data_IF_678460617042
#
_entry.id   IF_678460617042
#
_cell.length_a   1.000
_cell.length_b   1.000
_cell.length_c   1.000
_cell.angle_alpha   90.00
_cell.angle_beta   90.00
_cell.angle_gamma   90.00
#
_symmetry.space_group_name_H-M   'P 1'
#
loop_
_entity.id
_entity.type
_entity.pdbx_description
1 polymer ?
#
# COMPACT_ATOMS: atom_id res chain seq x y z
N UNK A 1 -38.63 18.10 -13.14
CA UNK A 1 -38.01 17.03 -13.03
C UNK A 1 -37.03 16.98 -13.82
N UNK A 2 -35.64 16.87 -13.51
CA UNK A 2 -34.79 16.90 -14.71
C UNK A 2 -34.39 15.17 -15.07
N UNK A 3 -33.76 15.44 -16.25
CA UNK A 3 -33.91 14.27 -17.01
C UNK A 3 -32.23 13.54 -16.17
N UNK A 4 -33.19 11.84 -16.13
CA UNK A 4 -32.06 10.72 -15.81
C UNK A 4 -31.08 10.47 -16.97
N UNK A 5 -29.91 11.83 -17.51
CA UNK A 5 -29.01 10.47 -18.70
C UNK A 5 -28.73 9.74 -18.76
N UNK A 6 -28.26 9.34 -16.93
CA UNK A 6 -27.40 8.26 -16.28
C UNK A 6 -28.06 6.85 -17.09
N UNK A 7 -29.54 6.75 -16.67
CA UNK A 7 -30.35 5.57 -17.01
C UNK A 7 -30.39 5.31 -18.47
N UNK A 8 -29.85 6.21 -19.69
CA UNK A 8 -30.63 6.04 -21.25
C UNK A 8 -29.05 4.89 -21.93
N UNK A 9 -29.59 4.09 -22.56
CA UNK A 9 -28.62 3.05 -23.16
C UNK A 9 -28.02 4.12 -23.72
N UNK A 10 -26.52 3.47 -23.75
CA UNK A 10 -25.02 4.32 -24.60
C UNK A 10 -25.17 3.70 -26.12
N UNK A 11 -24.63 4.57 -27.24
CA UNK A 11 -24.71 4.43 -28.51
C UNK A 11 -23.49 3.29 -28.28
N UNK A 12 -22.16 3.27 -27.82
CA UNK A 12 -21.27 2.31 -27.55
C UNK A 12 -21.75 1.02 -26.40
N UNK A 13 -22.35 0.03 -26.63
CA UNK A 13 -23.05 -0.85 -25.95
C UNK A 13 -21.88 -1.34 -25.01
N UNK A 14 -21.38 -1.36 -24.09
CA UNK A 14 -20.15 -2.20 -23.22
C UNK A 14 -20.22 -2.02 -21.98
N UNK A 15 -19.84 -2.91 -21.32
CA UNK A 15 -19.77 -3.30 -20.01
C UNK A 15 -18.05 -2.12 -19.49
N UNK A 16 -18.56 -1.52 -18.48
CA UNK A 16 -17.33 -0.89 -18.04
C UNK A 16 -17.03 -1.34 -16.32
N UNK A 17 -15.87 -1.89 -16.73
CA UNK A 17 -15.36 -2.54 -15.46
C UNK A 17 -15.52 -2.19 -14.33
N UNK A 18 -14.75 -0.21 -14.44
CA UNK A 18 -14.40 0.64 -13.01
C UNK A 18 -15.12 2.18 -13.56
N UNK A 19 -16.13 2.56 -12.94
CA UNK A 19 -16.54 3.56 -13.38
C UNK A 19 -16.69 4.39 -11.62
N UNK A 20 -16.86 5.93 -11.33
CA UNK A 20 -16.44 6.34 -10.23
C UNK A 20 -15.83 7.93 -9.78
N UNK A 21 -15.86 8.15 -8.50
CA UNK A 21 -14.63 9.03 -8.55
C UNK A 21 -13.37 8.90 -7.61
N UNK A 22 -12.33 9.84 -7.52
CA UNK A 22 -10.51 9.69 -7.47
C UNK A 22 -10.29 11.17 -6.70
N UNK A 23 -9.41 10.91 -5.74
CA UNK A 23 -9.26 12.10 -4.75
C UNK A 23 -9.66 12.86 -4.01
N UNK A 24 -10.53 11.96 -3.38
CA UNK A 24 -11.11 12.18 -2.26
C UNK A 24 -10.46 12.43 -1.14
N UNK A 25 -10.96 13.82 -0.49
CA UNK A 25 -9.72 13.59 1.23
C UNK A 25 -10.93 14.02 2.02
N UNK A 26 -10.54 13.20 3.19
CA UNK A 26 -11.57 13.27 4.36
C UNK A 26 -10.98 12.49 5.39
N UNK A 27 -11.19 14.03 6.83
CA UNK A 27 -10.58 12.75 7.76
C UNK A 27 -11.25 11.57 8.66
N UNK A 28 -10.62 10.66 8.46
CA UNK A 28 -11.22 9.21 9.33
C UNK A 28 -10.45 9.27 10.26
N UNK A 29 -11.28 8.37 11.32
CA UNK A 29 -10.38 8.02 12.61
C UNK A 29 -10.51 6.24 12.64
N UNK A 30 -9.19 5.71 12.68
CA UNK A 30 -9.30 4.05 13.18
C UNK A 30 -8.39 3.82 14.17
N UNK A 31 -9.21 2.76 14.71
CA UNK A 31 -8.21 1.95 15.95
C UNK A 31 -7.41 0.76 15.37
N UNK A 32 -6.27 0.83 15.71
CA UNK A 32 -4.85 -0.04 15.57
C UNK A 32 -4.06 -0.31 16.32
N UNK A 33 -3.91 -1.36 16.90
CA UNK A 33 -3.00 -1.72 18.13
C UNK A 33 -3.31 -0.84 19.00
N UNK A 34 -4.40 -1.03 19.38
CA UNK A 34 -4.96 -0.14 20.79
C UNK A 34 -4.61 1.34 20.28
N UNK A 35 -4.56 1.98 19.73
CA UNK A 35 -4.27 3.46 19.58
C UNK A 35 -5.53 3.72 18.64
N UNK A 36 -6.14 5.17 18.81
CA UNK A 36 -6.78 5.09 18.09
C UNK A 36 -5.56 6.44 16.98
N UNK A 37 -5.95 6.04 16.23
CA UNK A 37 -5.14 6.82 14.73
C UNK A 37 -6.03 7.91 13.78
N UNK A 38 -5.54 9.08 13.63
CA UNK A 38 -6.54 10.30 12.66
C UNK A 38 -5.71 9.68 11.30
N UNK A 39 -6.57 10.02 10.34
CA UNK A 39 -5.83 9.62 9.09
C UNK A 39 -6.48 10.83 7.98
N UNK A 40 -6.05 11.23 6.90
CA UNK A 40 -6.36 12.37 6.23
C UNK A 40 -6.30 11.25 4.73
N UNK A 41 -6.70 9.45 4.20
CA UNK A 41 -7.06 9.22 3.34
C UNK A 41 -7.11 10.26 1.81
N UNK A 42 -6.34 9.83 0.60
CA UNK A 42 -7.08 10.15 -0.60
C UNK A 42 -7.69 8.82 -1.40
N UNK A 43 -9.06 8.98 -1.29
CA UNK A 43 -9.98 7.87 -1.56
C UNK A 43 -10.23 8.00 -2.97
N UNK A 44 -10.63 6.62 -3.52
CA UNK A 44 -10.99 6.26 -5.17
C UNK A 44 -12.30 5.10 -4.93
N UNK A 45 -13.21 5.26 -5.58
CA UNK A 45 -14.41 4.78 -4.90
C UNK A 45 -14.99 4.30 -6.48
N UNK A 46 -15.33 3.04 -7.19
CA UNK A 46 -15.54 2.55 -7.94
C UNK A 46 -16.93 1.53 -8.22
N UNK A 47 -17.55 1.33 -9.06
CA UNK A 47 -18.65 0.58 -9.60
C UNK A 47 -18.06 0.06 -11.08
N UNK A 48 -18.98 -1.55 -11.35
CA UNK A 48 -19.03 -1.84 -12.63
C UNK A 48 -19.93 -1.03 -13.17
N UNK A 49 -20.11 -0.90 -14.48
CA UNK A 49 -21.08 0.12 -15.14
C UNK A 49 -21.47 -1.06 -16.40
N UNK A 50 -23.45 -1.71 -16.18
CA UNK A 50 -23.54 -2.69 -17.38
C UNK A 50 -23.55 -1.75 -18.74
N UNK A 51 -23.36 -2.46 -19.45
CA UNK A 51 -23.79 -2.26 -20.88
C UNK A 51 -25.05 -1.45 -21.23
N UNK A 52 -26.20 -1.77 -20.80
CA UNK A 52 -27.04 -0.95 -20.58
C UNK A 52 -27.78 0.46 -20.55
N UNK A 53 -26.91 0.89 -19.62
CA UNK A 53 -26.61 2.07 -18.86
C UNK A 53 -25.33 3.07 -19.02
N UNK A 54 -25.89 4.38 -19.36
CA UNK A 54 -24.72 5.59 -20.15
C UNK A 54 -24.43 5.88 -19.14
N UNK A 55 -24.07 5.48 -17.64
CA UNK A 55 -23.08 6.76 -16.49
C UNK A 55 -24.16 5.83 -15.11
N UNK A 56 -22.42 5.98 -14.32
CA UNK A 56 -22.87 5.88 -12.90
C UNK A 56 -23.37 7.20 -12.31
N UNK A 57 -24.55 6.83 -11.14
CA UNK A 57 -24.81 7.93 -10.53
C UNK A 57 -23.85 8.47 -9.56
N UNK A 58 -23.06 9.42 -9.65
CA UNK A 58 -22.08 9.85 -9.10
C UNK A 58 -22.40 10.68 -7.98
N UNK A 59 -23.08 11.28 -8.28
CA UNK A 59 -23.76 11.82 -6.17
C UNK A 59 -24.11 11.14 -5.63
N UNK A 60 -24.52 9.55 -6.00
CA UNK A 60 -24.53 8.76 -4.64
C UNK A 60 -22.88 8.09 -3.72
N UNK A 61 -22.27 8.20 -4.51
CA UNK A 61 -21.02 8.06 -4.41
C UNK A 61 -20.44 9.54 -3.23
N UNK A 62 -20.98 10.47 -3.53
CA UNK A 62 -20.51 11.60 -2.70
C UNK A 62 -21.18 11.78 -1.31
N UNK A 63 -22.53 11.05 -1.36
CA UNK A 63 -22.86 10.87 -0.03
C UNK A 63 -23.10 9.69 0.62
N UNK A 64 -22.26 8.86 0.25
CA UNK A 64 -22.26 7.74 0.49
C UNK A 64 -20.58 7.96 2.00
N UNK A 65 -20.07 8.57 1.38
CA UNK A 65 -18.57 9.33 1.79
C UNK A 65 -18.95 10.25 3.11
N UNK A 66 -19.80 10.73 2.70
CA UNK A 66 -20.54 12.25 3.40
C UNK A 66 -20.46 11.80 4.84
N UNK A 67 -21.37 10.39 4.68
CA UNK A 67 -22.57 9.74 5.51
C UNK A 67 -21.21 8.60 6.46
N UNK A 68 -20.43 8.32 5.81
CA UNK A 68 -19.83 6.89 6.63
C UNK A 68 -18.63 7.65 7.18
N UNK A 69 -17.82 9.02 6.28
CA UNK A 69 -16.50 9.62 7.04
C UNK A 69 -17.60 10.55 8.68
N UNK A 70 -18.28 11.13 8.65
CA UNK A 70 -19.31 11.40 9.35
C UNK A 70 -19.36 10.95 11.15
N UNK A 71 -19.97 9.28 10.53
CA UNK A 71 -19.71 8.26 11.32
C UNK A 71 -18.46 8.16 11.66
N UNK A 72 -17.48 7.93 11.12
CA UNK A 72 -15.81 6.93 11.17
C UNK A 72 -15.17 8.55 12.27
N UNK A 73 -15.97 9.65 12.13
CA UNK A 73 -15.08 10.75 13.30
C UNK A 73 -15.69 10.73 14.98
N UNK A 74 -17.15 10.41 14.71
CA UNK A 74 -17.43 9.78 16.16
C UNK A 74 -17.10 8.82 16.36
N UNK A 75 -17.35 7.47 15.75
CA UNK A 75 -17.16 5.95 16.12
C UNK A 75 -15.88 5.33 15.31
N UNK A 76 -14.56 5.33 15.56
CA UNK A 76 -13.66 5.01 14.85
C UNK A 76 -13.72 3.81 14.31
N UNK A 77 -13.49 3.80 12.79
CA UNK A 77 -13.56 2.22 12.45
C UNK A 77 -12.24 1.13 12.75
N UNK A 78 -12.51 0.01 13.09
CA UNK A 78 -11.43 -0.61 13.55
C UNK A 78 -10.16 -0.68 12.79
N UNK A 79 -10.43 -0.53 11.61
CA UNK A 79 -8.60 -0.10 10.44
C UNK A 79 -9.28 0.34 9.65
N UNK A 80 -8.32 0.98 8.80
CA UNK A 80 -8.63 1.11 6.37
C UNK A 80 -9.16 0.50 5.91
N UNK A 81 -8.97 -1.08 6.40
CA UNK A 81 -9.43 -1.97 5.57
C UNK A 81 -11.36 -2.21 5.71
N UNK A 82 -11.66 -2.27 7.08
CA UNK A 82 -12.93 -2.38 7.32
C UNK A 82 -13.52 -1.32 6.98
N UNK A 83 -12.71 0.03 7.11
CA UNK A 83 -13.76 1.42 6.58
C UNK A 83 -13.48 1.38 5.22
N UNK A 84 -12.94 0.91 4.31
CA UNK A 84 -13.07 0.88 2.37
C UNK A 84 -14.24 -0.34 2.40
N UNK A 85 -14.34 -1.66 3.04
CA UNK A 85 -15.12 -2.43 2.84
C UNK A 85 -16.95 -1.95 3.34
N UNK A 86 -16.68 -1.34 4.62
CA UNK A 86 -18.09 -0.56 4.78
C UNK A 86 -18.55 0.12 3.80
N UNK A 87 -17.83 1.29 3.28
CA UNK A 87 -17.89 1.79 2.13
C UNK A 87 -18.56 0.91 0.89
N UNK A 88 -17.65 -0.02 0.38
CA UNK A 88 -17.97 -1.06 -0.70
C UNK A 88 -19.07 -1.79 -0.89
N UNK A 89 -19.56 -1.95 0.60
CA UNK A 89 -21.24 -2.50 0.79
C UNK A 89 -21.97 -1.23 0.61
N UNK A 90 -22.03 -0.17 1.52
CA UNK A 90 -22.75 0.91 0.86
C UNK A 90 -23.37 1.05 -0.43
N UNK A 91 -21.88 1.20 -1.41
CA UNK A 91 -22.19 1.42 -2.66
C UNK A 91 -22.71 0.49 -3.22
N UNK A 92 -22.69 -1.12 -3.15
CA UNK A 92 -23.61 -1.83 -3.80
C UNK A 92 -25.18 -1.92 -3.33
N UNK A 93 -25.37 -1.03 -2.14
CA UNK A 93 -26.43 -1.42 -1.77
C UNK A 93 -27.15 0.15 -2.77
N UNK A 94 -26.62 1.12 -2.94
CA UNK A 94 -27.19 2.90 -3.19
C UNK A 94 -27.10 1.85 -4.75
N UNK A 95 -26.36 1.50 -5.64
CA UNK A 95 -26.00 1.22 -6.61
C UNK A 95 -26.55 -0.11 -7.46
N UNK A 96 -27.52 -0.37 -7.48
CA UNK A 96 -28.13 -1.75 -7.96
C UNK A 96 -28.07 -2.96 -9.05
N UNK A 97 -27.61 -1.72 -9.51
CA UNK A 97 -27.03 -2.21 -10.90
C UNK A 97 -25.99 -2.76 -11.14
N UNK A 98 -25.09 -2.09 -10.19
CA UNK A 98 -23.79 -3.16 -10.17
C UNK A 98 -23.37 -4.37 -9.51
N UNK A 99 -22.39 -5.06 -9.83
CA UNK A 99 -22.13 -6.29 -9.63
C UNK A 99 -21.24 -6.40 -8.41
N UNK A 100 -20.16 -5.15 -9.21
CA UNK A 100 -18.55 -5.02 -7.93
C UNK A 100 -18.57 -3.62 -7.56
N UNK A 101 -18.30 -3.67 -6.33
CA UNK A 101 -17.71 -2.33 -6.09
C UNK A 101 -16.16 -2.33 -5.09
N UNK A 102 -15.38 -1.66 -5.97
CA UNK A 102 -14.10 -0.82 -5.38
C UNK A 102 -13.79 0.16 -4.54
N UNK A 103 -13.55 0.21 -3.50
CA UNK A 103 -12.70 1.27 -2.59
C UNK A 103 -11.32 1.27 -2.42
N UNK A 104 -10.85 1.69 -2.40
CA UNK A 104 -9.02 2.62 -2.36
C UNK A 104 -8.85 3.77 -1.16
N UNK A 105 -7.98 3.77 -0.63
CA UNK A 105 -7.92 4.55 0.12
C UNK A 105 -6.25 4.65 0.88
N UNK A 106 -5.47 5.15 0.74
CA UNK A 106 -4.23 5.87 0.68
C UNK A 106 -3.85 6.77 1.68
N UNK A 107 -2.88 6.69 2.99
CA UNK A 107 -2.97 8.16 3.64
C UNK A 107 -1.70 7.61 4.22
N UNK A 108 -0.70 9.26 4.63
CA UNK A 108 0.21 9.38 5.41
C UNK A 108 -0.16 8.41 6.80
N UNK A 109 0.96 8.24 7.30
CA UNK A 109 1.12 7.21 8.29
C UNK A 109 2.49 7.10 9.36
N UNK A 110 2.32 7.45 10.52
CA UNK A 110 3.32 7.63 11.59
C UNK A 110 3.87 6.82 12.20
N UNK A 111 4.97 6.51 12.53
CA UNK A 111 5.62 5.52 13.42
C UNK A 111 6.93 5.94 14.20
N UNK A 112 6.89 5.73 15.55
CA UNK A 112 7.95 6.06 16.28
C UNK A 112 9.17 5.23 15.61
N UNK A 113 10.12 5.49 15.25
CA UNK A 113 11.25 5.09 15.12
C UNK A 113 12.69 5.33 15.90
N UNK A 114 13.33 4.49 16.25
CA UNK A 114 14.84 5.11 17.05
C UNK A 114 15.85 4.98 16.05
N UNK A 115 16.68 6.12 16.16
CA UNK A 115 17.53 6.25 15.02
C UNK A 115 19.17 5.42 15.78
N UNK A 116 19.92 5.06 15.06
CA UNK A 116 21.43 4.35 15.79
C UNK A 116 21.62 4.09 16.66
N UNK A 117 21.65 5.81 16.79
CA UNK A 117 22.48 6.40 18.35
C UNK A 117 20.79 6.66 19.26
N UNK A 118 19.89 6.21 18.92
CA UNK A 118 18.89 5.37 20.36
C UNK A 118 17.76 6.73 20.24
N UNK A 119 18.47 7.57 19.47
CA UNK A 119 17.04 9.24 19.48
C UNK A 119 16.11 8.46 18.75
N UNK A 120 14.26 8.80 19.88
CA UNK A 120 13.27 8.68 19.11
C UNK A 120 13.04 10.05 17.77
N UNK A 121 12.42 9.64 16.73
CA UNK A 121 11.60 10.34 16.06
C UNK A 121 10.49 9.75 15.41
N UNK A 122 9.58 10.60 14.87
CA UNK A 122 8.46 10.12 13.95
C UNK A 122 8.54 10.03 12.53
N UNK A 123 8.54 8.45 12.19
CA UNK A 123 9.07 8.75 10.49
C UNK A 123 7.65 8.25 9.73
N UNK A 124 7.54 8.78 8.40
CA UNK A 124 6.14 8.93 7.64
C UNK A 124 6.60 7.64 6.85
N UNK A 125 5.28 6.86 6.94
CA UNK A 125 5.06 6.09 6.26
C UNK A 125 3.80 5.90 4.74
N UNK A 126 3.29 5.50 4.01
CA UNK A 126 2.02 5.41 3.61
C UNK A 126 1.28 3.85 4.19
N UNK A 127 0.31 4.02 4.42
CA UNK A 127 -0.69 3.07 4.82
C UNK A 127 -1.86 3.13 3.60
N UNK A 128 -1.89 1.88 2.97
CA UNK A 128 -2.89 1.57 2.15
C UNK A 128 -4.07 0.79 2.50
N UNK A 129 -5.02 0.75 2.37
CA UNK A 129 -6.27 -0.44 2.16
C UNK A 129 -7.37 -0.36 0.86
N UNK A 130 -7.26 -1.65 0.47
CA UNK A 130 -8.38 -1.60 -0.88
C UNK A 130 -9.44 -2.79 -0.07
N UNK A 131 -10.71 -2.78 -0.69
CA UNK A 131 -11.62 -3.33 -0.43
C UNK A 131 -12.53 -3.76 -1.68
N UNK A 132 -13.14 -4.85 -2.11
CA UNK A 132 -13.28 -5.45 -3.23
C UNK A 132 -14.70 -6.15 -2.93
N UNK A 133 -15.85 -5.75 -3.74
CA UNK A 133 -16.69 -6.30 -2.54
C UNK A 133 -17.49 -6.86 -4.11
N UNK A 134 -17.98 -7.97 -4.35
CA UNK A 134 -18.77 -8.64 -5.42
C UNK A 134 -20.55 -8.87 -4.66
N UNK A 135 -21.41 -8.40 -5.47
CA UNK A 135 -22.82 -8.86 -5.11
C UNK A 135 -23.20 -10.40 -4.80
N UNK A 136 -22.38 -11.29 -5.24
CA UNK A 136 -22.54 -13.12 -5.04
C UNK A 136 -21.91 -13.19 -3.92
N UNK A 137 -21.10 -11.97 -2.94
CA UNK A 137 -21.11 -12.03 -1.58
C UNK A 137 -20.15 -12.57 -1.44
N UNK A 138 -18.74 -12.69 -1.99
CA UNK A 138 -17.84 -12.45 -1.86
C UNK A 138 -16.72 -11.06 -1.97
N UNK A 139 -16.14 -11.19 -0.87
CA UNK A 139 -15.18 -9.77 -0.23
C UNK A 139 -13.75 -10.17 -0.26
N UNK A 140 -13.23 -9.37 -0.63
CA UNK A 140 -11.97 -9.32 -0.44
C UNK A 140 -10.88 -7.63 0.00
N UNK A 141 -10.21 -7.75 0.98
CA UNK A 141 -9.86 -6.68 1.79
C UNK A 141 -8.21 -7.02 1.30
N UNK A 142 -7.17 -5.96 1.53
CA UNK A 142 -6.23 -5.77 0.86
C UNK A 142 -5.57 -4.54 2.12
N UNK A 143 -4.70 -4.49 2.93
CA UNK A 143 -3.86 -3.97 3.60
C UNK A 143 -2.31 -3.35 3.15
N UNK A 144 -1.80 -2.61 2.69
CA UNK A 144 -0.69 -2.58 2.47
C UNK A 144 0.30 -1.15 2.77
N UNK A 145 1.76 -1.11 2.82
CA UNK A 145 2.43 -0.21 2.46
C UNK A 145 3.57 0.40 2.10
N UNK A 146 3.50 1.54 1.86
CA UNK A 146 4.89 2.43 1.10
C UNK A 146 5.81 2.66 2.32
N UNK A 147 6.97 2.00 2.34
CA UNK A 147 8.22 2.23 3.23
C UNK A 147 9.37 2.82 2.06
N UNK A 148 9.90 4.29 2.19
CA UNK A 148 11.25 4.68 1.99
C UNK A 148 12.62 4.61 2.39
N UNK A 149 13.18 3.43 2.31
CA UNK A 149 14.38 3.10 2.79
C UNK A 149 15.96 3.37 1.63
N UNK A 150 16.89 2.82 1.96
CA UNK A 150 18.24 3.25 0.90
C UNK A 150 18.63 1.97 0.30
N UNK A 151 18.96 1.27 -0.62
CA UNK A 151 19.50 0.22 -1.50
C UNK A 151 20.84 0.81 -1.30
N UNK A 152 21.87 0.25 -1.56
CA UNK A 152 23.39 0.08 -1.65
C UNK A 152 23.80 -1.08 -2.95
N UNK A 153 24.73 -0.99 -4.18
CA UNK A 153 24.49 -1.34 -5.23
C UNK A 153 25.58 -2.63 -4.79
N UNK A 154 25.45 -4.09 -5.10
CA UNK A 154 26.18 -4.64 -4.89
C UNK A 154 27.02 -5.07 -6.40
N UNK A 155 26.81 -5.00 -7.34
CA UNK A 155 27.19 -5.04 -8.22
C UNK A 155 28.28 -4.10 -8.82
N UNK A 156 28.19 -3.08 -8.05
CA UNK A 156 28.92 -1.76 -8.41
C UNK A 156 30.28 -1.97 -7.12
N UNK A 157 29.93 -2.34 -5.70
CA UNK A 157 30.68 -2.77 -4.93
C UNK A 157 31.65 -3.64 -5.72
N UNK A 158 31.58 -5.08 -5.99
CA UNK A 158 32.27 -6.16 -5.93
C UNK A 158 33.12 -5.78 -7.47
N UNK A 159 32.83 -4.90 -8.18
CA UNK A 159 33.24 -4.44 -9.56
C UNK A 159 34.87 -3.64 -9.11
N UNK A 160 34.44 -2.49 -8.08
CA UNK A 160 35.22 -1.34 -7.55
C UNK A 160 36.56 -2.49 -6.72
N UNK A 161 35.88 -3.48 -5.90
CA UNK A 161 36.44 -4.12 -4.51
C UNK A 161 37.63 -4.95 -5.99
N UNK A 162 36.82 -5.69 -6.75
CA UNK A 162 37.82 -6.42 -7.97
C UNK A 162 39.22 -5.37 -8.39
N UNK A 163 38.54 -4.08 -9.55
CA UNK A 163 39.39 -3.30 -10.03
C UNK A 163 40.15 -2.42 -8.97
N UNK A 164 39.99 -2.19 -7.91
CA UNK A 164 40.81 -0.66 -7.03
C UNK A 164 41.03 -1.47 -5.85
N UNK A 165 40.94 -2.59 -5.18
CA UNK A 165 40.67 -3.13 -3.70
C UNK A 165 40.01 -2.40 -2.64
N UNK A 166 38.85 -1.54 -3.36
CA UNK A 166 38.05 -1.01 -2.16
C UNK A 166 36.45 -1.26 -2.03
N UNK A 167 36.00 -0.68 -0.84
CA UNK A 167 34.47 -1.03 -0.73
C UNK A 167 34.04 0.57 -0.63
N UNK A 168 33.56 0.55 -1.91
CA UNK A 168 32.59 1.51 -1.91
C UNK A 168 31.58 1.83 -3.24
N UNK A 169 30.45 2.28 -3.24
CA UNK A 169 29.16 1.67 -4.46
C UNK A 169 28.36 3.29 -3.99
N UNK A 170 27.64 3.00 -5.70
CA UNK A 170 26.10 3.88 -5.49
C UNK A 170 25.58 3.42 -4.39
N UNK A 171 24.54 5.01 -3.72
CA UNK A 171 23.38 4.37 -2.77
C UNK A 171 22.47 4.97 -3.94
N UNK A 172 21.27 4.88 -3.46
CA UNK A 172 19.70 5.25 -3.54
C UNK A 172 19.26 5.09 -3.12
N UNK A 173 17.97 6.23 -3.03
CA UNK A 173 16.37 5.87 -2.68
C UNK A 173 15.33 4.88 -2.92
N UNK A 174 14.83 4.01 -2.04
CA UNK A 174 14.61 2.66 -2.76
C UNK A 174 12.91 2.79 -2.00
N UNK A 175 11.95 2.50 -2.80
CA UNK A 175 10.41 2.98 -2.56
C UNK A 175 10.26 0.85 -2.09
N UNK A 176 9.77 0.55 -1.33
CA UNK A 176 9.66 -0.78 -0.90
C UNK A 176 7.65 -0.58 -0.84
N UNK A 177 7.01 -1.35 -1.66
CA UNK A 177 5.69 -1.31 -1.31
C UNK A 177 4.92 -2.98 -1.15
N UNK A 178 4.45 -3.52 -0.24
CA UNK A 178 4.06 -4.66 0.44
C UNK A 178 2.69 -4.59 0.17
N UNK A 179 1.66 -5.20 0.10
CA UNK A 179 0.32 -5.28 0.05
C UNK A 179 -0.05 -7.23 0.08
N UNK A 180 -1.06 -6.83 1.36
CA UNK A 180 -1.25 -8.42 1.16
C UNK A 180 -2.91 -8.44 1.75
N UNK A 181 -3.77 -9.33 0.98
CA UNK A 181 -4.59 -9.78 1.09
C UNK A 181 -5.07 -10.18 2.81
N UNK A 182 -5.82 -9.68 3.32
CA UNK A 182 -6.18 -9.53 4.83
C UNK A 182 -7.54 -9.75 5.61
N UNK A 183 -7.98 -11.10 6.10
CA UNK A 183 -8.65 -11.49 6.88
C UNK A 183 -9.08 -10.80 8.30
N UNK A 184 -7.49 -9.99 8.70
CA UNK A 184 -7.86 -9.52 9.95
C UNK A 184 -6.66 -10.04 10.85
N UNK A 185 -6.14 -10.41 10.52
CA UNK A 185 -4.61 -11.35 10.69
C UNK A 185 -3.24 -10.55 10.46
N UNK A 186 -3.39 -9.92 9.63
CA UNK A 186 -1.94 -9.18 9.26
C UNK A 186 -2.03 -7.60 9.78
N UNK A 187 -1.41 -6.90 10.55
CA UNK A 187 -0.79 -5.80 10.78
C UNK A 187 0.17 -4.67 9.85
N UNK A 188 -0.18 -3.26 9.87
CA UNK A 188 0.65 -2.23 8.92
C UNK A 188 1.78 -2.34 9.46
N UNK A 189 1.88 -2.08 10.99
CA UNK A 189 3.10 -2.04 11.65
C UNK A 189 4.59 -2.72 11.20
N UNK A 190 4.00 -4.26 11.70
CA UNK A 190 4.59 -5.32 11.30
C UNK A 190 4.90 -5.35 9.49
N UNK A 191 4.07 -4.91 8.53
CA UNK A 191 4.62 -4.84 7.12
C UNK A 191 5.50 -3.71 7.09
N UNK A 192 5.47 -2.91 7.75
CA UNK A 192 6.75 -1.69 7.56
C UNK A 192 7.85 -2.67 8.11
N UNK A 193 7.69 -2.77 9.40
CA UNK A 193 9.01 -3.78 9.66
C UNK A 193 9.59 -4.53 8.81
N UNK A 194 8.94 -5.19 7.92
CA UNK A 194 9.43 -6.29 7.00
C UNK A 194 10.04 -5.49 5.92
N UNK A 195 9.39 -4.62 5.59
CA UNK A 195 10.08 -3.68 4.28
C UNK A 195 11.09 -2.84 4.45
N UNK A 196 11.14 -2.44 6.09
CA UNK A 196 12.30 -1.80 5.96
C UNK A 196 13.36 -2.55 6.44
N UNK A 197 13.39 -3.62 6.90
CA UNK A 197 14.28 -5.16 7.11
C UNK A 197 15.02 -5.55 5.63
N UNK A 198 13.90 -5.62 4.67
CA UNK A 198 13.93 -6.39 3.33
C UNK A 198 15.66 -5.04 2.34
N UNK A 199 15.55 -3.83 3.02
CA UNK A 199 16.24 -3.05 2.35
C UNK A 199 17.88 -3.09 2.67
N UNK A 200 18.50 -2.36 2.26
CA UNK A 200 19.96 -2.32 3.14
C UNK A 200 19.60 -2.14 4.42
N UNK A 201 18.90 -0.51 4.80
CA UNK A 201 19.12 0.39 5.59
C UNK A 201 17.69 1.08 5.34
N UNK A 202 16.98 1.18 6.52
CA UNK A 202 15.82 2.31 6.51
C UNK A 202 16.48 3.79 6.24
N UNK A 203 15.35 4.47 6.30
CA UNK A 203 15.86 5.95 6.67
C UNK A 203 15.83 6.77 7.19
N UNK A 204 15.96 7.92 7.45
CA UNK A 204 15.24 8.78 8.67
C UNK A 204 14.91 10.66 8.53
N UNK A 205 13.95 10.84 8.49
CA UNK A 205 13.87 12.12 8.06
C UNK A 205 15.26 13.11 8.70
N UNK A 206 15.75 12.79 10.30
CA UNK A 206 16.26 14.17 10.51
C UNK A 206 17.76 13.35 11.42
N UNK A 207 18.94 13.05 10.86
CA UNK A 207 19.80 11.98 11.32
C UNK A 207 21.21 13.41 12.07
N UNK A 208 21.94 13.18 12.63
CA UNK A 208 23.19 13.73 13.28
C UNK A 208 24.35 13.01 12.39
N UNK A 209 25.46 13.41 12.67
CA UNK A 209 26.80 13.14 11.97
C UNK A 209 27.28 12.00 12.00
N UNK A 210 27.19 11.35 13.50
CA UNK A 210 27.16 9.67 14.05
C UNK A 210 26.37 8.77 13.72
N UNK A 211 25.03 9.08 13.43
CA UNK A 211 23.74 8.55 12.85
C UNK A 211 23.80 8.20 11.28
N UNK A 212 24.17 9.44 10.57
CA UNK A 212 24.56 9.50 9.25
C UNK A 212 25.49 8.69 9.03
N UNK A 213 27.12 8.31 9.72
CA UNK A 213 28.09 7.61 9.27
C UNK A 213 27.52 5.97 9.34
N UNK A 214 26.82 5.71 10.64
CA UNK A 214 26.54 4.41 10.62
C UNK A 214 24.86 3.73 9.97
N UNK A 215 24.29 4.87 9.31
CA UNK A 215 23.09 4.41 8.41
C UNK A 215 24.50 4.01 7.00
N UNK A 216 25.06 4.52 6.50
CA UNK A 216 25.89 4.20 5.40
C UNK A 216 26.80 3.56 5.57
N UNK A 217 27.22 3.14 6.46
CA UNK A 217 28.33 1.82 7.05
C UNK A 217 27.10 0.60 6.97
N UNK A 218 25.88 0.34 7.21
CA UNK A 218 25.22 -0.45 7.57
C UNK A 218 24.66 -0.74 6.02
N UNK A 219 24.24 0.18 5.39
CA UNK A 219 23.94 0.08 4.05
C UNK A 219 24.59 -0.71 2.99
N UNK A 220 26.60 0.06 3.09
CA UNK A 220 27.32 -0.61 2.31
C UNK A 220 27.72 -2.10 2.93
N UNK A 221 27.21 -2.38 4.75
CA UNK A 221 27.76 -3.94 4.78
C UNK A 221 26.72 -4.78 4.57
N UNK A 222 25.28 -4.34 3.91
CA UNK A 222 24.09 -5.24 3.44
C UNK A 222 23.66 -4.62 1.78
N UNK A 223 24.41 -4.51 0.56
CA UNK A 223 24.17 -4.43 -0.34
C UNK A 223 22.94 -5.03 -0.89
N UNK A 224 21.90 -4.54 -1.76
CA UNK A 224 20.79 -5.44 -2.46
C UNK A 224 20.20 -4.75 -3.58
N UNK A 225 19.81 -5.93 -3.99
CA UNK A 225 19.57 -5.46 -5.70
C UNK A 225 17.93 -5.37 -5.32
N UNK A 226 17.31 -4.88 -6.00
CA UNK A 226 15.45 -4.40 -6.31
C UNK A 226 15.12 -6.09 -5.80
N UNK A 227 15.10 -6.58 -6.76
CA UNK A 227 14.93 -8.05 -6.84
C UNK A 227 15.17 -8.74 -5.48
N UNK A 228 16.44 -8.66 -4.55
CA UNK A 228 17.05 -8.89 -3.45
C UNK A 228 15.81 -8.12 -2.37
N UNK A 229 15.40 -6.62 -2.26
CA UNK A 229 14.74 -6.49 -1.56
C UNK A 229 13.22 -7.19 -1.61
N UNK A 230 12.72 -7.41 -2.84
CA UNK A 230 11.50 -8.36 -3.05
C UNK A 230 11.68 -10.11 -2.23
N UNK A 231 12.70 -10.57 -2.55
CA UNK A 231 12.65 -11.70 -2.20
C UNK A 231 12.40 -11.26 -0.50
N UNK A 232 13.35 -10.04 0.18
CA UNK A 232 13.42 -10.47 1.45
C UNK A 232 12.55 -9.63 2.02
N UNK A 233 11.28 -8.82 1.37
CA UNK A 233 10.01 -8.82 1.91
C UNK A 233 8.91 -10.07 1.99
N UNK A 234 9.01 -10.93 0.89
CA UNK A 234 8.13 -11.97 0.55
C UNK A 234 8.67 -13.33 1.50
N UNK A 235 9.95 -13.62 1.76
CA UNK A 235 10.61 -14.20 2.75
C UNK A 235 10.11 -14.21 4.38
N UNK A 236 10.46 -12.81 4.72
CA UNK A 236 9.92 -12.07 6.14
C UNK A 236 8.25 -12.60 5.94
N UNK A 237 7.59 -12.18 5.21
CA UNK A 237 5.97 -12.59 5.30
C UNK A 237 5.70 -13.89 5.80
N UNK A 238 6.61 -14.72 4.90
CA UNK A 238 6.35 -15.99 5.11
C UNK A 238 6.59 -16.83 6.89
N UNK A 239 8.13 -16.22 6.75
CA UNK A 239 8.29 -16.34 8.91
C UNK A 239 7.53 -15.45 9.48
N UNK A 240 6.99 -14.42 9.03
CA UNK A 240 6.19 -13.59 10.56
C UNK A 240 4.53 -14.19 10.70
N UNK A 241 4.19 -14.54 9.98
CA UNK A 241 2.65 -14.94 9.34
C UNK A 241 2.71 -16.58 8.89
N UNK A 242 3.22 -17.73 9.63
CA UNK A 242 3.50 -18.76 8.87
C UNK A 242 2.10 -19.81 8.63
N UNK A 243 0.83 -18.97 8.79
CA UNK A 243 -0.45 -19.68 9.02
C UNK A 243 -0.90 -18.91 8.46
N UNK A 244 -0.54 -18.01 7.21
CA UNK A 244 -1.69 -17.93 6.20
C UNK A 244 -2.37 -18.62 5.37
N UNK A 245 -3.52 -18.72 5.06
CA UNK A 245 -4.15 -19.42 3.97
C UNK A 245 -3.60 -19.10 2.32
N UNK A 246 -3.41 -20.42 2.10
CA UNK A 246 -2.51 -20.73 0.92
C UNK A 246 -3.01 -20.07 0.02
N UNK A 247 -4.53 -19.06 -0.26
CA UNK A 247 -5.12 -18.33 -1.37
C UNK A 247 -5.36 -17.26 -1.56
N UNK A 248 -4.36 -16.35 0.12
CA UNK A 248 -4.06 -15.20 0.27
C UNK A 248 -3.46 -14.96 -1.09
N UNK A 249 -3.45 -13.53 -1.48
CA UNK A 249 -2.53 -13.14 -2.54
C UNK A 249 -1.71 -11.68 -1.68
N UNK A 250 -0.52 -12.30 -1.99
CA UNK A 250 0.48 -10.98 -1.66
C UNK A 250 1.10 -10.28 -2.67
N UNK A 251 1.52 -8.65 -2.78
CA UNK A 251 2.18 -8.09 -3.90
C UNK A 251 3.18 -7.53 -3.41
N UNK A 252 4.74 -7.47 -3.68
CA UNK A 252 6.06 -7.28 -3.22
C UNK A 252 6.74 -6.12 -4.12
N UNK A 253 6.63 -4.94 -4.18
CA UNK A 253 7.19 -3.91 -5.08
C UNK A 253 8.74 -3.92 -4.47
N UNK A 254 9.59 -3.31 -5.23
CA UNK A 254 10.36 -2.28 -4.99
C UNK A 254 11.12 -1.57 -6.26
N UNK A 255 11.29 0.07 -6.28
CA UNK A 255 11.59 0.90 -7.00
C UNK A 255 12.86 1.60 -6.45
N UNK A 256 13.77 1.64 -7.11
CA UNK A 256 14.86 1.75 -6.63
C UNK A 256 15.31 3.34 -8.09
N UNK A 257 15.81 4.12 -7.11
CA UNK A 257 15.64 5.93 -7.46
C UNK A 257 17.30 5.92 -8.25
N UNK A 258 17.21 5.39 -9.21
CA UNK A 258 18.80 4.98 -9.57
C UNK A 258 19.94 6.45 -9.29
N UNK A 259 20.83 6.40 -8.49
CA UNK A 259 21.60 7.74 -8.51
C UNK A 259 22.59 8.01 -9.85
N UNK A 260 22.76 7.61 -9.81
CA UNK A 260 23.76 7.62 -11.45
C UNK A 260 23.42 6.72 -13.57
N UNK A 261 21.60 6.46 -13.51
CA UNK A 261 21.10 6.64 -14.15
C UNK A 261 19.66 7.37 -14.63
N UNK A 262 19.45 7.76 -15.62
CA UNK A 262 18.05 8.66 -15.62
C UNK A 262 16.76 7.58 -15.70
N UNK A 263 16.59 6.34 -15.34
CA UNK A 263 15.86 5.58 -15.12
C UNK A 263 15.89 5.08 -13.94
N UNK A 264 14.56 4.53 -13.28
CA UNK A 264 14.37 3.64 -12.06
C UNK A 264 14.96 2.17 -12.63
N UNK A 265 15.25 1.49 -11.63
CA UNK A 265 15.05 -0.31 -11.58
C UNK A 265 14.09 -0.64 -10.47
N UNK A 266 12.62 -1.96 -11.28
CA UNK A 266 12.18 -2.04 -10.68
C UNK A 266 11.90 -3.54 -10.31
N UNK A 267 11.58 -4.06 -9.45
CA UNK A 267 10.61 -5.30 -9.30
C UNK A 267 9.59 -5.47 -8.78
N UNK A 268 8.90 -6.44 -9.03
CA UNK A 268 7.51 -7.19 -8.25
C UNK A 268 7.71 -8.20 -8.60
N UNK A 269 6.78 -9.09 -7.95
CA UNK A 269 6.36 -10.41 -7.51
C UNK A 269 4.59 -9.89 -6.94
N UNK A 270 3.56 -10.78 -7.55
CA UNK A 270 2.29 -10.80 -7.51
C UNK A 270 2.07 -12.40 -7.00
N UNK A 271 1.62 -13.00 -6.33
CA UNK A 271 1.46 -14.08 -5.72
C UNK A 271 0.60 -14.58 -4.68
N UNK A 272 0.53 -15.90 -4.55
CA UNK A 272 -0.50 -16.05 -3.30
C UNK A 272 0.57 -16.86 -2.14
N UNK A 273 0.05 -17.06 -0.76
CA UNK A 273 0.84 -17.73 -0.36
C UNK A 273 1.19 -18.97 -0.18
N UNK A 274 0.57 -19.57 -0.71
CA UNK A 274 0.52 -21.39 -1.15
C UNK A 274 1.66 -21.24 -2.50
N UNK A 275 1.60 -20.48 -3.10
CA UNK A 275 2.78 -20.75 -4.22
C UNK A 275 3.86 -20.25 -3.84
N UNK A 276 4.12 -19.41 -3.02
CA UNK A 276 5.60 -18.80 -1.94
C UNK A 276 6.43 -19.71 -1.17
N UNK A 277 5.55 -20.76 -0.95
CA UNK A 277 5.54 -22.32 0.12
C UNK A 277 6.59 -23.00 -1.04
N UNK A 278 6.23 -23.06 -2.23
CA UNK A 278 6.77 -24.40 -3.14
C UNK A 278 8.06 -23.66 -3.75
#
# INVERSE_FOLDING_TARGET
MLPDVQSWKPEASFKLTRVGIKGIKKPVSIKRNGRMVHLLPVMELFVDLPATRKGSDLSRNAEIIEEIVDQSVREPSPSLEELCEKIAMKLLERHEYANCAEVRATSDYFLERKTPQGKKSLEPYKIMAKAIMERNGRTRKFIGVEVIGMTACPCAMENIKKAYGEKYTHNQRNVATLIIENDGSVDADDLIDIAEEAMSTPTFEILKRKDEMEIVKKAHENPKFVEDVVRDMLKKILEKYPNLPDNIVVIARSESFESIHKHNAFAERKTTIGELRK
#
